data_IF_091112458603
#
_entry.id   IF_091112458603
#
_cell.length_a   1.000
_cell.length_b   1.000
_cell.length_c   1.000
_cell.angle_alpha   90.00
_cell.angle_beta   90.00
_cell.angle_gamma   90.00
#
_symmetry.space_group_name_H-M   'P 1'
#
loop_
_entity.id
_entity.type
_entity.pdbx_description
1 polymer ?
#
# COMPACT_ATOMS: atom_id res chain seq x y z
N UNK A 1 9.71 0.51 11.25
CA UNK A 1 9.51 -0.07 11.74
C UNK A 1 9.07 -0.11 13.15
N UNK A 2 8.51 -0.79 14.10
CA UNK A 2 8.12 -0.78 15.55
C UNK A 2 8.65 -1.97 16.16
N UNK A 3 10.07 -2.46 16.26
CA UNK A 3 10.59 -3.50 17.15
C UNK A 3 11.75 -2.92 17.87
N UNK A 4 12.45 -3.23 18.50
CA UNK A 4 13.57 -3.10 19.78
C UNK A 4 14.33 -4.47 19.26
N UNK A 5 13.62 -5.36 18.80
CA UNK A 5 14.66 -6.89 18.44
C UNK A 5 14.98 -7.29 16.66
N UNK A 6 14.29 -5.70 15.94
CA UNK A 6 14.61 -5.80 14.39
C UNK A 6 15.97 -6.29 14.24
N UNK A 7 16.12 -6.92 12.96
CA UNK A 7 17.48 -6.68 12.38
C UNK A 7 17.82 -5.60 11.83
N UNK A 8 19.65 -5.68 12.07
CA UNK A 8 19.93 -4.15 10.94
C UNK A 8 19.43 -3.81 9.29
N UNK A 9 18.92 -2.95 9.01
CA UNK A 9 18.83 -2.44 7.44
C UNK A 9 19.45 -2.79 6.85
N UNK A 10 20.87 -3.62 6.89
CA UNK A 10 21.65 -4.23 5.92
C UNK A 10 21.14 -5.72 5.48
N UNK A 11 21.38 -5.92 6.65
CA UNK A 11 20.82 -7.45 6.95
C UNK A 11 19.09 -7.50 6.08
N UNK A 12 18.41 -6.34 6.47
CA UNK A 12 16.83 -6.14 5.82
C UNK A 12 17.00 -6.78 3.81
N UNK A 13 17.71 -5.47 3.45
CA UNK A 13 18.20 -5.47 2.28
C UNK A 13 18.94 -6.88 1.44
N UNK A 14 19.67 -7.43 2.17
CA UNK A 14 19.95 -8.77 2.25
C UNK A 14 18.92 -9.88 2.02
N UNK A 15 17.90 -10.06 3.02
CA UNK A 15 17.01 -10.86 2.84
C UNK A 15 15.67 -10.42 1.97
N UNK A 16 15.48 -9.04 1.39
CA UNK A 16 14.89 -8.96 0.67
C UNK A 16 15.84 -9.40 -1.23
N UNK A 17 16.64 -9.15 -1.29
CA UNK A 17 17.76 -9.92 -2.22
C UNK A 17 17.68 -11.13 -2.13
N UNK A 18 18.10 -12.13 -1.11
CA UNK A 18 17.75 -13.71 -0.96
C UNK A 18 16.73 -13.99 -1.37
N UNK A 19 15.40 -13.40 -1.24
CA UNK A 19 14.25 -13.97 -1.86
C UNK A 19 13.13 -13.45 -2.98
N UNK A 20 14.53 -12.64 -3.92
CA UNK A 20 13.84 -11.77 -4.89
C UNK A 20 12.71 -11.00 -4.69
N UNK A 21 12.53 -10.40 -3.75
CA UNK A 21 12.09 -9.19 -3.76
C UNK A 21 12.81 -7.81 -4.11
N UNK A 22 11.79 -7.45 -5.29
CA UNK A 22 12.53 -6.17 -5.77
C UNK A 22 12.04 -4.95 -5.53
N UNK A 23 10.90 -4.88 -4.22
CA UNK A 23 10.29 -3.59 -4.15
C UNK A 23 10.06 -3.40 -2.65
N UNK A 24 10.02 -2.25 -2.12
CA UNK A 24 10.23 -2.21 -0.62
C UNK A 24 9.37 -0.66 -0.12
N UNK A 25 8.74 -0.90 0.93
CA UNK A 25 8.07 0.22 1.45
C UNK A 25 8.26 0.94 2.69
N UNK A 26 8.75 1.78 3.05
CA UNK A 26 8.91 2.60 4.50
C UNK A 26 8.07 3.77 4.89
N UNK A 27 7.84 4.04 5.78
CA UNK A 27 6.50 4.67 6.31
C UNK A 27 7.21 5.74 7.05
N UNK A 28 8.76 6.19 6.87
CA UNK A 28 9.34 7.12 7.50
C UNK A 28 10.73 7.24 6.87
N UNK A 29 11.41 7.94 6.35
CA UNK A 29 13.06 8.31 5.93
C UNK A 29 13.55 8.11 7.20
N UNK A 30 14.92 6.82 7.28
CA UNK A 30 15.50 6.25 8.05
C UNK A 30 17.24 6.41 7.30
N UNK A 31 17.81 6.95 7.88
CA UNK A 31 19.33 7.31 6.98
C UNK A 31 19.74 5.94 6.85
N UNK A 32 19.57 5.11 8.13
CA UNK A 32 20.34 3.66 7.85
C UNK A 32 19.70 2.68 6.56
N UNK A 33 18.14 2.92 6.56
CA UNK A 33 18.17 2.26 6.07
C UNK A 33 18.22 2.46 4.37
N UNK A 34 17.93 4.15 3.70
CA UNK A 34 18.57 4.36 3.08
C UNK A 34 19.89 4.34 2.26
N UNK A 35 20.78 4.38 3.50
CA UNK A 35 22.45 4.00 3.11
C UNK A 35 22.34 2.56 2.97
N UNK A 36 22.07 1.57 3.11
CA UNK A 36 21.65 0.34 3.41
C UNK A 36 20.65 -0.24 1.44
N UNK A 37 20.31 0.49 0.94
CA UNK A 37 19.37 0.57 0.08
C UNK A 37 20.51 0.58 -1.04
N UNK A 38 21.62 1.30 -0.99
CA UNK A 38 22.32 1.83 -1.86
C UNK A 38 23.23 0.72 -2.38
N UNK A 39 22.79 1.16 -3.75
CA UNK A 39 23.16 -0.11 -5.13
C UNK A 39 22.06 -1.40 -4.57
N UNK A 40 21.67 -1.31 -4.04
CA UNK A 40 20.24 -2.79 -4.58
C UNK A 40 19.50 -2.34 -5.52
N UNK A 41 18.97 -3.38 -6.33
CA UNK A 41 17.99 -3.45 -7.08
C UNK A 41 16.70 -2.52 -6.74
N UNK A 42 16.14 -2.58 -5.33
CA UNK A 42 14.70 -2.26 -4.71
C UNK A 42 14.48 -1.20 -4.93
N UNK A 43 13.24 -1.32 -5.93
CA UNK A 43 12.61 0.04 -5.90
C UNK A 43 11.83 0.41 -4.22
N UNK A 44 11.94 1.99 -4.31
CA UNK A 44 11.36 2.17 -2.58
C UNK A 44 9.84 3.25 -3.14
N UNK A 45 9.25 2.80 -2.36
CA UNK A 45 8.10 3.95 -2.28
C UNK A 45 8.80 4.41 -0.46
N UNK A 46 8.85 5.68 -0.37
CA UNK A 46 8.88 6.03 0.82
C UNK A 46 8.07 7.67 1.29
N UNK A 47 7.57 7.31 2.32
CA UNK A 47 6.63 7.84 3.22
C UNK A 47 6.82 9.18 4.03
N UNK A 48 6.33 10.42 3.24
CA UNK A 48 6.22 11.33 3.64
C UNK A 48 5.18 11.41 5.67
N UNK A 49 5.98 11.09 6.69
CA UNK A 49 4.87 10.98 7.75
C UNK A 49 3.90 11.41 7.84
N UNK A 50 3.01 10.89 8.73
CA UNK A 50 1.58 11.77 8.66
C UNK A 50 1.73 13.05 9.96
N UNK A 51 2.58 13.20 10.56
CA UNK A 51 3.27 14.18 11.25
C UNK A 51 3.78 15.33 10.47
N UNK A 52 4.24 15.27 9.38
CA UNK A 52 4.70 16.56 8.84
C UNK A 52 4.05 17.20 7.69
N UNK A 53 2.65 16.31 7.19
CA UNK A 53 1.73 16.92 6.53
C UNK A 53 1.76 18.28 6.46
N UNK A 54 1.56 19.02 7.50
CA UNK A 54 1.26 20.38 8.06
C UNK A 54 2.33 21.19 7.61
N UNK A 55 2.90 21.19 7.93
CA UNK A 55 4.26 22.10 7.73
C UNK A 55 4.93 21.71 6.29
N UNK A 56 4.46 20.36 5.72
CA UNK A 56 5.01 20.39 4.25
C UNK A 56 4.01 21.16 3.21
N UNK A 57 2.89 21.04 4.08
CA UNK A 57 1.78 21.72 3.01
C UNK A 57 1.54 23.43 3.46
N UNK A 58 1.88 23.70 4.19
CA UNK A 58 2.07 25.57 4.70
C UNK A 58 3.39 25.77 4.53
N UNK A 59 4.79 25.44 3.92
CA UNK A 59 6.03 25.99 3.33
C UNK A 59 6.32 25.08 2.82
N UNK A 60 6.52 25.54 1.29
CA UNK A 60 7.07 24.96 0.34
C UNK A 60 8.41 25.17 0.48
N UNK A 61 9.51 25.84 1.47
CA UNK A 61 10.64 25.18 1.75
C UNK A 61 10.99 24.49 2.54
N UNK A 62 9.61 23.82 3.48
CA UNK A 62 10.26 22.72 4.29
C UNK A 62 9.43 21.22 3.30
N UNK A 63 9.01 21.66 2.27
CA UNK A 63 8.82 20.18 0.71
C UNK A 63 10.14 20.20 0.58
N UNK A 64 10.98 21.31 -0.02
CA UNK A 64 12.22 21.34 -0.64
C UNK A 64 13.42 20.63 0.39
N UNK A 65 13.51 21.34 1.48
CA UNK A 65 14.21 20.69 2.94
C UNK A 65 14.02 19.38 2.86
N UNK A 66 12.74 18.71 3.01
CA UNK A 66 12.56 17.12 2.92
C UNK A 66 13.01 16.60 1.76
N UNK A 67 12.45 17.14 0.61
CA UNK A 67 13.40 16.56 -0.87
C UNK A 67 14.80 16.57 -0.77
N UNK A 68 15.04 17.42 -0.33
CA UNK A 68 16.53 17.41 -0.79
C UNK A 68 17.50 16.35 0.55
N UNK A 69 16.76 16.49 1.68
CA UNK A 69 17.52 15.24 3.07
C UNK A 69 17.25 13.93 2.40
N UNK A 70 15.73 13.51 1.73
CA UNK A 70 15.65 12.29 2.10
C UNK A 70 15.53 11.59 0.37
N UNK A 71 15.82 12.34 -0.41
CA UNK A 71 15.59 12.16 -1.59
C UNK A 71 17.20 12.29 -2.26
N UNK A 72 16.77 13.59 -3.04
CA UNK A 72 18.22 13.92 -3.52
C UNK A 72 19.28 13.87 -3.25
N UNK A 73 19.75 13.20 -1.73
CA UNK A 73 21.10 13.10 -1.40
C UNK A 73 21.30 11.19 -1.45
N UNK A 74 20.82 10.46 -1.89
CA UNK A 74 19.89 9.60 -2.19
C UNK A 74 19.81 8.53 -3.53
N UNK A 75 19.53 9.78 -4.72
CA UNK A 75 19.26 9.17 -5.85
C UNK A 75 20.42 9.15 -6.74
N UNK A 76 21.92 8.80 -6.30
CA UNK A 76 22.40 7.83 -7.07
C UNK A 76 22.57 6.88 -6.69
N UNK A 77 22.47 6.43 -5.88
CA UNK A 77 22.65 4.89 -5.27
C UNK A 77 20.89 4.22 -4.85
N UNK A 78 20.06 4.90 -4.94
CA UNK A 78 18.91 4.56 -4.18
C UNK A 78 17.84 4.70 -5.46
N UNK A 79 16.88 3.57 -5.84
CA UNK A 79 15.86 3.40 -6.36
C UNK A 79 14.55 3.95 -6.13
N UNK A 80 14.23 5.41 -6.18
CA UNK A 80 13.01 6.07 -5.75
C UNK A 80 11.84 5.36 -6.92
N UNK A 81 11.03 4.87 -6.30
CA UNK A 81 9.93 4.77 -7.28
C UNK A 81 8.59 5.64 -7.19
N UNK A 82 8.01 5.89 -5.59
CA UNK A 82 6.89 7.14 -5.26
C UNK A 82 7.70 7.43 -4.09
N UNK A 83 7.08 8.80 -3.70
CA UNK A 83 6.62 9.28 -2.65
C UNK A 83 5.22 9.08 -2.08
N UNK A 84 5.03 9.16 -0.77
CA UNK A 84 3.56 8.61 -0.34
C UNK A 84 3.38 9.51 0.69
N UNK A 85 2.48 10.76 0.29
CA UNK A 85 2.73 12.12 0.97
C UNK A 85 1.33 11.21 1.70
N UNK A 86 1.72 10.82 3.55
CA UNK A 86 0.62 10.61 4.45
C UNK A 86 -0.17 8.81 4.26
N UNK A 87 -0.35 8.29 5.05
CA UNK A 87 -0.61 7.12 4.79
C UNK A 87 -2.20 7.18 6.14
N UNK A 88 -3.04 7.11 5.36
CA UNK A 88 -5.00 6.43 6.00
C UNK A 88 -4.85 7.73 6.70
N UNK A 89 -4.90 8.83 5.77
CA UNK A 89 -5.14 10.46 6.59
C UNK A 89 -6.96 10.51 5.73
N UNK A 90 -7.06 10.10 4.93
CA UNK A 90 -8.45 10.38 4.61
C UNK A 90 -9.46 9.10 4.47
N UNK A 91 -10.60 9.39 5.38
CA UNK A 91 -11.15 11.10 5.42
C UNK A 91 -10.42 11.12 6.99
N UNK A 92 -10.45 12.29 7.41
CA UNK A 92 -9.64 12.57 8.83
C UNK A 92 -9.03 13.83 9.19
N UNK A 93 -9.48 14.13 10.28
CA UNK A 93 -8.71 15.76 10.49
C UNK A 93 -7.25 16.69 9.92
N UNK A 94 -6.72 15.31 9.58
CA UNK A 94 -5.24 16.30 8.63
C UNK A 94 -5.55 15.63 6.26
N UNK A 95 -6.72 15.47 6.79
CA UNK A 95 -6.89 15.23 4.99
C UNK A 95 -6.79 16.37 4.45
N UNK A 96 -7.15 17.63 4.56
CA UNK A 96 -6.97 18.90 4.20
C UNK A 96 -5.64 19.09 3.98
N UNK A 97 -4.32 18.56 4.31
CA UNK A 97 -3.10 19.12 4.34
C UNK A 97 -2.57 18.06 2.97
N UNK A 98 -3.16 16.95 2.78
CA UNK A 98 -2.39 16.07 1.64
C UNK A 98 -2.41 17.02 0.47
N UNK A 99 -3.50 17.23 -0.36
CA UNK A 99 -3.22 17.92 -1.76
C UNK A 99 -2.16 19.22 -1.86
N UNK A 100 -2.43 19.74 -0.55
CA UNK A 100 -1.26 21.10 -0.69
C UNK A 100 0.19 20.36 -0.59
N UNK A 101 0.68 19.42 0.54
CA UNK A 101 1.70 18.73 0.52
C UNK A 101 2.04 18.01 -0.26
N UNK A 102 1.68 17.35 -1.35
CA UNK A 102 1.53 16.78 -2.48
C UNK A 102 2.33 17.56 -3.65
N UNK A 103 1.25 19.03 -3.86
CA UNK A 103 2.24 19.94 -4.82
C UNK A 103 2.92 20.36 -3.93
N UNK A 104 3.53 20.56 -2.94
CA UNK A 104 4.67 20.95 -2.93
C UNK A 104 5.88 20.34 -2.76
N UNK A 105 5.73 18.81 -2.63
CA UNK A 105 6.37 17.67 -2.55
C UNK A 105 6.87 17.77 -4.29
N UNK A 106 5.63 17.52 -4.88
CA UNK A 106 5.72 17.45 -6.52
C UNK A 106 6.66 18.45 -7.15
N UNK A 107 6.55 20.10 -6.83
CA UNK A 107 7.38 21.04 -7.16
C UNK A 107 8.35 20.97 -6.41
N UNK A 108 8.90 20.22 -5.17
CA UNK A 108 10.16 19.97 -4.86
C UNK A 108 11.08 19.06 -5.73
N UNK A 109 10.40 18.01 -5.82
CA UNK A 109 10.78 16.95 -6.88
C UNK A 109 10.93 17.72 -8.35
N UNK A 110 10.34 18.32 -8.61
CA UNK A 110 10.48 19.00 -10.43
C UNK A 110 11.49 19.97 -10.55
N UNK A 111 11.49 20.97 -9.37
CA UNK A 111 13.02 21.71 -9.21
C UNK A 111 14.14 21.11 -9.37
N UNK A 112 14.34 19.64 -8.37
CA UNK A 112 15.55 18.91 -8.74
C UNK A 112 15.25 18.24 -9.81
N UNK A 113 14.70 18.40 -11.05
CA UNK A 113 14.90 17.43 -12.05
C UNK A 113 14.22 15.90 -12.22
N UNK A 114 13.97 15.65 -10.73
CA UNK A 114 13.40 13.97 -10.59
C UNK A 114 11.93 13.68 -10.91
N UNK A 115 11.03 14.98 -10.65
CA UNK A 115 9.40 14.23 -10.91
C UNK A 115 8.89 13.60 -11.96
N UNK A 116 10.00 13.41 -13.39
CA UNK A 116 10.08 12.30 -14.58
C UNK A 116 9.62 10.92 -13.58
N UNK A 117 10.97 10.82 -12.90
CA UNK A 117 10.98 9.53 -12.13
C UNK A 117 10.42 8.69 -11.45
N UNK A 118 10.47 9.90 -10.69
CA UNK A 118 9.66 9.79 -8.53
C UNK A 118 8.30 10.19 -8.68
N UNK A 119 7.42 9.06 -8.76
CA UNK A 119 5.83 10.15 -8.47
C UNK A 119 5.67 10.44 -7.31
N UNK A 120 4.52 11.50 -7.48
CA UNK A 120 4.23 11.58 -5.77
C UNK A 120 2.51 11.68 -6.21
N UNK A 121 2.38 10.34 -4.87
CA UNK A 121 1.02 10.05 -4.50
C UNK A 121 0.65 9.76 -2.81
N UNK A 122 -0.65 9.41 -2.40
CA UNK A 122 -1.07 8.97 -1.25
C UNK A 122 -1.32 7.81 -1.08
N UNK A 123 -1.09 7.30 0.25
CA UNK A 123 -1.81 6.23 0.50
C UNK A 123 -3.07 6.33 1.24
N UNK A 124 -4.04 5.70 0.95
CA UNK A 124 -5.21 5.93 1.38
C UNK A 124 -6.20 3.63 2.11
N UNK A 125 -6.56 3.85 2.33
CA UNK A 125 -7.38 2.43 3.19
C UNK A 125 -8.62 2.12 2.60
N UNK A 126 -9.06 1.27 1.95
CA UNK A 126 -10.23 0.84 1.51
C UNK A 126 -11.65 1.15 2.17
N UNK A 127 -11.24 1.49 3.24
CA UNK A 127 -12.43 2.41 3.98
C UNK A 127 -12.54 3.60 3.77
N UNK A 128 -11.81 4.23 2.47
CA UNK A 128 -12.24 5.39 1.81
C UNK A 128 -14.24 4.97 1.15
N UNK A 129 -14.07 3.56 0.58
CA UNK A 129 -15.00 3.59 0.24
C UNK A 129 -16.67 3.35 0.90
N UNK A 130 -17.40 4.03 0.24
CA UNK A 130 -19.06 4.65 0.89
C UNK A 130 -19.56 3.06 0.33
N UNK A 131 -19.53 2.71 -1.01
CA UNK A 131 -20.10 1.69 -1.63
C UNK A 131 -18.94 0.98 -2.16
N UNK A 132 -19.08 -0.56 -1.93
CA UNK A 132 -17.84 -1.58 -2.26
C UNK A 132 -19.15 -3.01 -2.77
N UNK A 133 -20.10 -2.66 -3.18
CA UNK A 133 -20.86 -3.91 -3.63
C UNK A 133 -22.47 -3.27 -4.32
N UNK A 134 -22.51 -3.88 -5.65
CA UNK A 134 -21.58 -4.84 -6.32
C UNK A 134 -19.86 -3.91 -6.90
N UNK A 135 -19.02 -4.61 -7.00
CA UNK A 135 -17.88 -3.85 -7.36
C UNK A 135 -18.62 -2.63 -8.66
N UNK A 136 -18.96 -2.70 -9.30
CA UNK A 136 -19.41 -1.95 -10.41
C UNK A 136 -20.06 -0.35 -9.66
N UNK A 137 -20.17 -0.75 -8.49
CA UNK A 137 -20.80 0.41 -7.96
C UNK A 137 -20.06 1.04 -6.89
N UNK A 138 -18.90 0.57 -6.94
CA UNK A 138 -17.70 1.24 -5.79
C UNK A 138 -18.05 2.78 -6.22
N UNK A 139 -18.16 3.77 -5.00
CA UNK A 139 -17.80 4.71 -4.93
C UNK A 139 -16.98 5.31 -3.36
N UNK A 140 -16.72 6.34 -3.38
CA UNK A 140 -15.47 7.20 -1.99
C UNK A 140 -17.09 7.57 -1.21
N UNK A 141 -17.17 7.37 -0.29
CA UNK A 141 -17.66 7.81 0.86
C UNK A 141 -17.91 9.53 0.87
N UNK A 142 -19.31 10.04 0.85
CA UNK A 142 -18.99 11.72 0.74
C UNK A 142 -18.11 12.45 1.43
N UNK A 143 -17.54 12.17 2.81
CA UNK A 143 -16.18 12.71 3.39
C UNK A 143 -14.94 11.87 2.42
N UNK A 144 -14.44 11.54 2.08
CA UNK A 144 -13.66 11.13 1.11
C UNK A 144 -13.50 11.21 -0.21
N UNK A 145 -14.69 11.76 -0.49
CA UNK A 145 -14.79 12.36 -1.88
C UNK A 145 -14.61 13.61 -2.47
N UNK A 146 -14.95 14.59 -1.02
CA UNK A 146 -14.44 15.68 -1.58
C UNK A 146 -13.32 16.28 -1.23
N UNK A 147 -12.58 15.10 -0.30
CA UNK A 147 -10.78 15.18 -0.54
C UNK A 147 -10.50 14.83 -1.60
N UNK A 148 -10.54 13.16 -2.17
CA UNK A 148 -10.07 12.69 -3.19
C UNK A 148 -10.29 12.98 -4.87
N UNK A 149 -11.16 13.64 -4.35
CA UNK A 149 -11.84 14.36 -6.39
C UNK A 149 -10.32 15.18 -6.89
N UNK A 150 -9.85 16.55 -6.05
CA UNK A 150 -8.87 17.36 -5.87
C UNK A 150 -7.58 16.38 -6.61
N UNK A 151 -7.22 15.43 -5.37
CA UNK A 151 -6.14 14.48 -5.30
C UNK A 151 -6.20 13.44 -6.61
N UNK A 152 -7.09 13.33 -6.91
CA UNK A 152 -7.45 12.40 -8.54
C UNK A 152 -6.85 13.07 -9.25
N UNK A 153 -7.76 14.30 -9.47
CA UNK A 153 -7.25 15.27 -11.06
C UNK A 153 -5.50 15.46 -10.73
N UNK A 154 -5.14 15.77 -9.67
CA UNK A 154 -3.83 15.93 -9.38
C UNK A 154 -2.67 14.58 -9.80
N UNK A 155 -3.46 13.13 -9.41
CA UNK A 155 -2.46 12.21 -9.96
C UNK A 155 -2.45 12.07 -11.26
N UNK A 156 -3.72 12.08 -12.07
CA UNK A 156 -3.96 11.61 -12.95
C UNK A 156 -3.30 13.08 -14.18
N UNK A 157 -3.09 14.37 -13.83
CA UNK A 157 -2.40 15.27 -14.37
C UNK A 157 -0.90 15.00 -14.62
N UNK A 158 -0.38 13.96 -13.72
CA UNK A 158 1.25 13.66 -13.13
C UNK A 158 1.85 12.15 -14.08
N UNK A 159 0.62 11.60 -13.77
CA UNK A 159 0.75 10.37 -14.16
C UNK A 159 1.13 9.17 -13.17
N UNK A 160 0.41 9.45 -12.03
CA UNK A 160 0.14 8.74 -10.96
C UNK A 160 -0.46 8.05 -10.59
N UNK A 161 -0.39 6.87 -10.22
CA UNK A 161 -1.07 5.43 -9.33
C UNK A 161 -1.43 6.44 -8.45
N UNK A 162 -3.05 6.16 -7.51
CA UNK A 162 -3.15 6.21 -6.02
C UNK A 162 -2.73 4.86 -5.68
N UNK A 163 -2.10 4.98 -4.50
CA UNK A 163 -2.06 4.02 -3.39
C UNK A 163 -2.78 3.62 -2.69
N UNK A 164 -3.37 2.41 -2.54
CA UNK A 164 -4.34 2.05 -1.77
C UNK A 164 -3.70 0.61 -0.61
N UNK A 165 -3.96 0.85 0.44
CA UNK A 165 -3.66 0.27 1.52
C UNK A 165 -5.35 -1.08 1.19
N UNK A 166 -5.06 -2.66 1.01
CA UNK A 166 -6.38 -3.64 0.48
C UNK A 166 -6.48 -4.39 1.60
N UNK A 167 -7.00 -4.74 2.23
CA UNK A 167 -7.55 -6.09 3.35
C UNK A 167 -8.20 -6.51 3.27
N UNK A 168 -8.65 -7.68 2.62
CA UNK A 168 -9.42 -8.53 2.62
C UNK A 168 -9.83 -9.37 4.09
N UNK A 169 -8.99 -9.36 4.78
CA UNK A 169 -8.95 -9.75 6.62
C UNK A 169 -10.65 -9.05 7.22
N UNK A 170 -10.06 -8.05 7.22
CA UNK A 170 -10.90 -7.10 7.83
C UNK A 170 -12.26 -6.62 7.04
N UNK A 171 -12.50 -7.29 5.88
CA UNK A 171 -13.66 -7.11 5.40
C UNK A 171 -14.75 -8.30 5.87
N UNK A 172 -13.90 -9.33 6.16
CA UNK A 172 -14.33 -10.35 6.51
C UNK A 172 -14.64 -10.92 7.91
N UNK A 173 -13.63 -10.38 8.74
CA UNK A 173 -13.36 -10.22 10.03
C UNK A 173 -14.72 -9.56 10.49
N UNK A 174 -15.01 -8.76 9.82
CA UNK A 174 -16.50 -7.23 10.09
C UNK A 174 -17.49 -8.01 9.76
N UNK A 175 -17.50 -9.22 8.84
CA UNK A 175 -19.05 -9.78 7.65
C UNK A 175 -18.76 -11.57 8.16
N UNK A 176 -18.63 -11.77 8.88
CA UNK A 176 -18.21 -13.33 8.52
C UNK A 176 -19.36 -14.00 8.05
N UNK A 177 -20.42 -13.65 8.32
CA UNK A 177 -21.71 -14.28 7.88
C UNK A 177 -22.15 -14.16 6.56
N UNK A 178 -21.42 -12.80 5.94
CA UNK A 178 -21.59 -13.19 4.42
C UNK A 178 -20.54 -13.09 3.51
N UNK A 179 -19.43 -12.97 4.00
CA UNK A 179 -18.34 -13.36 2.95
C UNK A 179 -17.82 -14.47 3.98
N UNK A 180 -17.37 -15.67 2.71
CA UNK A 180 -16.68 -17.00 3.18
C UNK A 180 -15.26 -16.47 3.40
N UNK A 181 -14.97 -17.08 4.19
CA UNK A 181 -13.19 -17.59 4.36
C UNK A 181 -12.53 -17.70 3.28
N UNK A 182 -13.03 -18.80 2.22
CA UNK A 182 -12.44 -19.20 0.97
C UNK A 182 -12.47 -17.78 -0.47
N UNK A 183 -13.68 -17.34 -0.09
CA UNK A 183 -13.40 -15.96 -1.08
C UNK A 183 -12.23 -14.81 -0.39
N UNK A 184 -12.53 -14.80 0.67
CA UNK A 184 -10.78 -13.53 1.41
C UNK A 184 -9.75 -14.30 1.04
N UNK A 185 -10.22 -15.94 1.16
CA UNK A 185 -8.13 -16.27 0.86
C UNK A 185 -8.00 -16.66 -1.01
N UNK A 186 -8.50 -16.78 -1.80
CA UNK A 186 -8.13 -16.99 -2.99
C UNK A 186 -8.53 -18.05 -3.23
N UNK A 187 -9.35 -19.06 -2.18
CA UNK A 187 -9.95 -20.65 -2.51
C UNK A 187 -10.89 -20.99 -2.75
N UNK A 188 -11.70 -20.09 -3.12
CA UNK A 188 -13.46 -20.37 -3.70
C UNK A 188 -13.24 -20.82 -5.09
N UNK A 189 -13.89 -22.17 -5.20
CA UNK A 189 -13.69 -23.11 -6.51
C UNK A 189 -14.37 -22.64 -7.30
N UNK A 190 -14.92 -21.20 -7.50
CA UNK A 190 -15.45 -20.75 -8.69
C UNK A 190 -16.53 -19.12 -8.53
N UNK A 191 -16.92 -18.95 -8.98
CA UNK A 191 -17.39 -16.97 -9.02
C UNK A 191 -18.44 -17.03 -7.78
N UNK A 192 -18.05 -15.97 -6.70
CA UNK A 192 -18.92 -15.73 -5.55
C UNK A 192 -19.59 -14.78 -5.69
N UNK A 193 -19.23 -13.69 -6.39
CA UNK A 193 -19.91 -12.42 -7.59
C UNK A 193 -19.81 -12.42 -8.49
N UNK A 194 -20.80 -12.25 -9.13
CA UNK A 194 -21.38 -11.95 -10.74
C UNK A 194 -21.97 -10.73 -10.63
N UNK A 195 -21.03 -9.40 -11.42
CA UNK A 195 -21.29 -8.06 -11.36
C UNK A 195 -21.43 -7.76 -12.82
N UNK A 196 -22.32 -7.93 -13.86
CA UNK A 196 -23.20 -7.53 -15.17
C UNK A 196 -21.80 -8.64 -15.96
N UNK A 197 -20.77 -8.19 -16.62
CA UNK A 197 -20.10 -9.09 -17.22
C UNK A 197 -18.82 -9.94 -16.47
N UNK A 198 -18.61 -9.16 -15.07
CA UNK A 198 -17.14 -9.31 -14.32
C UNK A 198 -18.06 -10.83 -13.24
N UNK A 199 -16.96 -11.29 -13.29
CA UNK A 199 -16.99 -12.87 -12.43
C UNK A 199 -15.73 -12.40 -11.07
N UNK A 200 -16.18 -12.38 -9.77
CA UNK A 200 -15.28 -12.49 -8.89
C UNK A 200 -15.51 -13.81 -7.83
N UNK A 201 -13.99 -14.29 -7.97
CA UNK A 201 -13.52 -15.63 -7.42
C UNK A 201 -13.01 -15.20 -5.66
N UNK A 202 -12.05 -13.93 -5.35
CA UNK A 202 -11.70 -13.57 -4.41
C UNK A 202 -12.11 -12.02 -4.19
N UNK A 203 -11.95 -12.02 -3.19
CA UNK A 203 -12.66 -10.70 -2.01
C UNK A 203 -11.83 -9.35 -2.49
N UNK A 204 -10.29 -9.65 -2.73
CA UNK A 204 -9.17 -9.00 -3.18
C UNK A 204 -9.44 -7.84 -4.89
N UNK A 205 -10.04 -8.76 -5.73
CA UNK A 205 -10.27 -8.44 -7.07
C UNK A 205 -11.40 -7.64 -6.49
N UNK A 206 -12.29 -8.05 -6.05
CA UNK A 206 -13.52 -7.20 -5.61
C UNK A 206 -13.44 -5.86 -5.03
N UNK A 207 -12.69 -5.54 -4.17
CA UNK A 207 -12.37 -4.58 -3.59
C UNK A 207 -11.30 -3.58 -4.64
N UNK A 208 -10.72 -3.82 -5.23
CA UNK A 208 -9.78 -3.70 -6.06
C UNK A 208 -10.40 -2.68 -7.11
N UNK A 209 -11.42 -3.66 -7.90
CA UNK A 209 -12.35 -3.33 -8.69
C UNK A 209 -13.71 -2.13 -8.10
N UNK A 210 -14.06 -1.97 -6.94
CA UNK A 210 -14.92 -1.06 -6.48
C UNK A 210 -13.93 -0.27 -6.26
N UNK A 211 -12.43 0.25 -5.58
CA UNK A 211 -11.66 0.73 -5.80
C UNK A 211 -11.52 1.75 -7.14
N UNK A 212 -11.52 0.68 -8.13
CA UNK A 212 -11.35 1.45 -9.71
C UNK A 212 -12.69 2.39 -10.27
N UNK A 213 -14.35 1.57 -9.60
CA UNK A 213 -15.13 1.93 -9.43
C UNK A 213 -15.23 3.52 -8.83
N UNK A 214 -14.64 3.40 -7.90
CA UNK A 214 -15.02 4.79 -7.41
C UNK A 214 -14.27 5.95 -8.05
N UNK A 215 -12.78 5.69 -8.01
CA UNK A 215 -12.08 6.51 -9.08
C UNK A 215 -12.76 7.02 -10.20
N UNK A 216 -12.95 6.32 -11.61
CA UNK A 216 -13.86 6.63 -12.31
C UNK A 216 -15.27 7.54 -11.86
N UNK A 217 -15.50 7.17 -10.69
CA UNK A 217 -16.88 8.59 -10.53
C UNK A 217 -16.62 9.79 -10.28
N UNK A 218 -15.23 9.76 -9.72
CA UNK A 218 -14.79 11.35 -9.73
C UNK A 218 -13.62 11.77 -10.46
N UNK A 219 -13.35 11.08 -11.90
CA UNK A 219 -13.16 11.63 -13.40
C UNK A 219 -11.35 10.78 -13.41
N UNK A 220 -11.23 10.34 -12.48
CA UNK A 220 -10.10 9.27 -12.58
C UNK A 220 -9.40 7.75 -13.79
N UNK A 221 -10.61 8.14 -14.66
CA UNK A 221 -10.51 6.92 -15.43
C UNK A 221 -8.80 6.33 -15.91
N UNK A 222 -8.34 6.98 -15.83
CA UNK A 222 -7.10 6.99 -15.96
C UNK A 222 -6.07 6.88 -15.06
N UNK A 223 -5.81 6.99 -13.84
CA UNK A 223 -5.29 6.44 -12.67
C UNK A 223 -5.07 5.00 -12.14
N UNK A 224 -4.16 4.53 -12.26
CA UNK A 224 -3.84 3.32 -12.02
C UNK A 224 -3.99 2.90 -10.09
N UNK A 225 -4.26 1.91 -10.07
CA UNK A 225 -4.35 1.78 -8.81
C UNK A 225 -2.33 0.50 -8.30
N UNK A 226 -1.80 1.16 -7.33
CA UNK A 226 -0.52 0.28 -6.40
C UNK A 226 -1.52 -0.62 -5.63
N UNK A 227 -1.25 -0.97 -4.94
CA UNK A 227 -1.67 -1.88 -3.69
C UNK A 227 -0.30 -1.86 -2.44
N UNK A 228 -0.10 -0.40 -2.01
CA UNK A 228 1.01 -0.24 -1.26
C UNK A 228 0.49 -1.08 0.22
N UNK A 229 -0.68 -2.01 0.47
CA UNK A 229 -0.67 -2.66 1.08
C UNK A 229 -1.63 -3.87 1.49
N UNK A 230 -1.23 -5.09 1.68
CA UNK A 230 -1.99 -6.22 1.33
C UNK A 230 -1.15 -7.26 2.70
N UNK A 231 -1.99 -8.02 3.57
CA UNK A 231 -1.78 -9.29 3.57
C UNK A 231 -2.55 -9.86 5.08
N UNK A 232 -2.41 -10.64 5.35
CA UNK A 232 -3.39 -11.63 6.95
C UNK A 232 -2.40 -11.94 8.04
N UNK A 233 -3.20 -11.76 9.31
CA UNK A 233 -2.27 -11.66 9.96
C UNK A 233 -2.08 -13.24 10.55
N UNK A 234 -0.60 -13.91 10.93
CA UNK A 234 -0.66 -15.21 11.60
C UNK A 234 -1.47 -15.61 12.93
N UNK A 235 -1.49 -14.25 13.96
CA UNK A 235 -1.89 -14.49 15.58
C UNK A 235 -2.81 -13.80 15.62
N UNK A 236 -2.42 -13.61 16.92
CA UNK A 236 -3.13 -12.26 18.20
C UNK A 236 -4.51 -11.88 17.92
N UNK A 237 -5.21 -12.89 17.11
CA UNK A 237 -6.84 -12.00 16.41
C UNK A 237 -8.27 -12.92 16.44
N UNK A 238 -9.45 -12.80 16.14
CA UNK A 238 -10.29 -14.04 15.88
C UNK A 238 -9.41 -15.40 15.19
N UNK A 239 -10.45 -15.96 15.29
CA UNK A 239 -10.28 -17.61 15.06
C UNK A 239 -9.29 -17.32 13.24
N UNK A 240 -9.56 -16.40 12.21
CA UNK A 240 -8.78 -16.18 11.43
C UNK A 240 -7.96 -16.14 10.67
N UNK A 241 -6.78 -15.32 12.41
CA UNK A 241 -5.90 -14.91 12.20
C UNK A 241 -5.01 -16.03 12.90
N UNK A 242 -4.74 -16.80 11.75
CA UNK A 242 -3.72 -17.96 12.07
C UNK A 242 -2.31 -18.15 10.94
N UNK A 243 -1.52 -18.70 11.33
CA UNK A 243 -0.38 -19.39 10.48
C UNK A 243 -0.37 -19.91 8.88
N UNK A 244 -1.43 -20.84 9.11
CA UNK A 244 -1.92 -21.12 8.24
C UNK A 244 -2.73 -20.66 6.77
N UNK A 245 -3.79 -19.41 7.58
CA UNK A 245 -4.15 -18.34 6.69
C UNK A 245 -3.60 -17.32 6.31
N UNK A 246 -2.81 -16.99 7.19
CA UNK A 246 -1.59 -16.28 6.49
C UNK A 246 -0.74 -16.63 4.93
N UNK A 247 -0.43 -17.54 5.55
CA UNK A 247 0.24 -18.47 4.37
C UNK A 247 -0.11 -18.86 3.42
N UNK A 248 -1.49 -19.29 3.23
CA UNK A 248 -2.79 -19.46 2.00
C UNK A 248 -2.62 -18.28 1.71
N UNK A 249 -2.91 -16.95 2.04
CA UNK A 249 -3.51 -15.43 1.87
C UNK A 249 -2.53 -14.99 1.07
N UNK A 250 -1.09 -15.05 1.81
CA UNK A 250 0.16 -14.25 1.20
C UNK A 250 0.42 -15.20 0.12
N UNK A 251 0.65 -16.68 -0.15
CA UNK A 251 0.83 -17.05 -1.44
C UNK A 251 0.49 -16.87 -2.23
N UNK A 252 -1.03 -17.05 -2.20
CA UNK A 252 -2.22 -17.36 -3.24
C UNK A 252 -2.43 -15.66 -3.88
N UNK A 253 -2.25 -14.21 -3.01
CA UNK A 253 -1.94 -12.82 -3.29
C UNK A 253 -0.91 -13.02 -4.15
N UNK A 254 0.47 -13.29 -3.86
CA UNK A 254 1.62 -13.24 -5.19
C UNK A 254 1.46 -14.45 -6.29
N UNK A 255 0.27 -15.62 -6.16
CA UNK A 255 0.42 -15.69 -7.65
C UNK A 255 -0.61 -15.26 -8.33
N UNK A 256 -1.58 -14.56 -7.77
CA UNK A 256 -2.56 -13.82 -8.28
C UNK A 256 -2.30 -12.45 -8.94
N UNK A 257 -1.79 -11.66 -8.39
CA UNK A 257 -1.75 -10.13 -8.46
C UNK A 257 -0.76 -9.93 -10.06
N UNK A 258 -0.31 -10.91 -10.93
CA UNK A 258 0.00 -11.11 -12.15
C UNK A 258 -0.70 -10.76 -13.22
N UNK A 259 -2.04 -11.86 -13.16
CA UNK A 259 -3.23 -11.57 -13.52
C UNK A 259 -3.77 -10.33 -13.84
N UNK A 260 -4.16 -9.01 -12.69
CA UNK A 260 -4.62 -8.68 -12.76
C UNK A 260 -6.28 -9.04 -11.92
N UNK A 261 -6.98 -7.61 -12.18
CA UNK A 261 -8.86 -8.45 -12.11
C UNK A 261 -9.49 -8.43 -13.13
N UNK A 262 -10.92 -8.66 -12.88
CA UNK A 262 -11.93 -8.89 -14.24
C UNK A 262 -12.21 -7.88 -14.90
N UNK A 263 -12.15 -6.61 -14.22
CA UNK A 263 -12.03 -5.16 -15.12
C UNK A 263 -11.09 -4.70 -15.29
N UNK A 264 -9.98 -4.93 -14.74
CA UNK A 264 -8.42 -4.65 -15.09
C UNK A 264 -7.27 -5.54 -14.81
N UNK A 265 -7.10 -6.34 -16.37
CA UNK A 265 -6.67 -7.26 -16.62
C UNK A 265 -5.37 -6.44 -16.50
N UNK A 266 -4.02 -7.81 -16.10
CA UNK A 266 -2.57 -7.43 -16.16
C UNK A 266 -2.30 -6.95 -14.71
N UNK A 267 -0.67 -6.97 -14.56
CA UNK A 267 -0.13 -6.79 -13.51
C UNK A 267 -0.42 -5.80 -12.38
N UNK A 268 -1.06 -5.93 -10.88
CA UNK A 268 -0.92 -5.37 -9.96
C UNK A 268 0.09 -4.97 -9.20
N UNK A 269 0.92 -3.99 -9.18
CA UNK A 269 2.02 -3.50 -8.43
C UNK A 269 1.22 -3.91 -7.03
N UNK A 270 1.59 -4.49 -6.56
CA UNK A 270 1.46 -4.79 -5.11
C UNK A 270 2.47 -4.93 -4.19
N UNK A 271 2.08 -4.66 -2.70
CA UNK A 271 3.84 -4.53 -1.74
C UNK A 271 2.66 -5.56 -0.74
N UNK A 272 3.46 -6.44 -0.05
CA UNK A 272 2.46 -6.84 1.47
C UNK A 272 3.39 -6.46 2.54
N UNK A 273 1.96 -6.46 3.55
CA UNK A 273 2.82 -6.12 5.21
C UNK A 273 2.43 -7.13 6.00
N UNK A 274 3.65 -7.55 5.99
CA UNK A 274 4.59 -6.99 6.44
C UNK A 274 5.75 -7.43 6.37
N UNK A 275 7.00 -7.38 6.61
CA UNK A 275 8.16 -8.11 6.48
C UNK A 275 8.70 -9.09 7.76
N UNK A 276 8.31 -7.58 8.71
CA UNK A 276 8.88 -8.43 9.81
C UNK A 276 7.38 -8.97 11.00
N UNK A 277 7.26 -9.43 12.14
CA UNK A 277 6.31 -9.15 13.50
C UNK A 277 7.23 -8.18 14.05
N UNK A 278 6.16 -7.24 14.46
CA UNK A 278 6.63 -6.07 15.41
C UNK A 278 6.47 -6.36 16.74
N UNK A 279 7.09 -5.97 18.25
CA UNK A 279 6.75 -6.36 19.58
C UNK A 279 6.52 -5.20 19.84
N UNK A 280 6.95 -3.68 19.81
CA UNK A 280 6.42 -2.76 19.83
C UNK A 280 4.83 -2.03 19.29
N UNK A 281 4.52 -2.92 18.41
CA UNK A 281 2.64 -2.85 18.18
C UNK A 281 1.83 -3.21 18.76
N UNK A 282 0.47 -2.32 18.56
CA UNK A 282 -0.36 -2.47 19.76
C UNK A 282 0.06 -4.15 19.98
N UNK A 283 -0.64 -4.99 20.65
CA UNK A 283 -0.93 -6.41 21.55
C UNK A 283 -2.28 -6.99 20.49
N UNK A 284 -2.04 -8.00 19.68
CA UNK A 284 -3.15 -8.68 18.98
C UNK A 284 -2.70 -8.94 17.42
N UNK A 285 -3.37 -8.49 16.27
CA UNK A 285 -2.49 -8.74 15.51
C UNK A 285 -1.82 -7.78 14.43
N UNK A 286 -1.46 -7.12 15.07
CA UNK A 286 -0.49 -5.76 14.82
C UNK A 286 0.47 -6.27 15.25
N UNK A 287 1.06 -7.21 15.59
CA UNK A 287 2.48 -7.42 16.04
C UNK A 287 2.91 -9.12 15.64
N UNK A 288 1.58 -9.33 14.09
CA UNK A 288 1.49 -10.89 14.01
C UNK A 288 1.44 -10.53 12.47
N UNK A 289 1.66 -9.72 11.88
CA UNK A 289 1.06 -9.62 9.99
C UNK A 289 3.15 -9.62 9.32
N UNK A 290 4.07 -10.09 10.26
CA UNK A 290 5.33 -10.76 9.27
C UNK A 290 5.32 -11.82 8.69
N UNK A 291 6.00 -11.64 7.75
CA UNK A 291 6.46 -13.25 6.82
C UNK A 291 7.35 -13.63 7.87
N UNK A 292 8.25 -12.91 8.06
CA UNK A 292 9.63 -13.22 8.77
C UNK A 292 9.25 -13.35 10.48
N UNK A 293 10.01 -13.82 11.11
CA UNK A 293 10.23 -13.21 13.13
C UNK A 293 11.60 -12.40 12.54
N UNK A 294 11.55 -11.12 13.64
CA UNK A 294 12.87 -10.70 14.03
C UNK A 294 14.30 -11.47 13.69
N UNK A 295 14.09 -12.38 14.00
CA UNK A 295 15.45 -13.60 13.83
C UNK A 295 15.48 -13.89 12.26
N UNK A 296 14.79 -13.01 11.17
CA UNK A 296 15.06 -13.73 9.84
C UNK A 296 14.18 -14.86 9.63
N UNK A 297 13.70 -15.73 10.21
CA UNK A 297 13.33 -17.08 10.25
C UNK A 297 12.36 -16.70 9.74
N UNK A 298 11.18 -17.55 8.54
CA UNK A 298 10.07 -17.45 8.30
C UNK A 298 9.10 -17.50 8.86
N UNK A 299 7.90 -16.65 9.12
CA UNK A 299 6.81 -17.11 10.34
C UNK A 299 6.02 -18.38 9.10
N UNK A 300 6.14 -18.60 7.89
CA UNK A 300 5.49 -19.77 7.27
C UNK A 300 6.01 -19.65 5.90
N UNK A 301 6.24 -20.32 5.35
CA UNK A 301 6.86 -21.08 3.88
C UNK A 301 6.68 -20.14 2.87
N UNK A 302 6.77 -19.53 2.37
CA UNK A 302 6.71 -18.46 1.27
C UNK A 302 7.30 -18.20 -0.06
N UNK A 303 6.89 -18.63 -1.12
CA UNK A 303 7.59 -18.16 -2.34
C UNK A 303 7.18 -17.24 -3.18
N UNK A 304 8.14 -16.23 -3.46
CA UNK A 304 8.07 -14.88 -4.45
C UNK A 304 8.28 -15.39 -5.62
N UNK A 305 8.71 -16.19 -6.32
CA UNK A 305 9.04 -16.35 -7.30
C UNK A 305 7.89 -17.16 -8.46
#
# INVERSE_FOLDING_TARGET
>A
MNGDNLPQPSSVVSLYESNGIGAMRIYAPDTATLQALGGSNIQLILDVPNGSLQSIASDPSAAAAWVQSNVQAYTSSVSFRYIAVGNEVIPGGQAQYVLPAMQNIYNALSSAGLSGQIKVSTAVSQGVLGTSYPPSSGAFSSDAASTLGPIVQFLASNGAPLLVNVYPYFSYVSNPGSISLSYALFTSPGTVVQDGQYNYQNLFDAIVDALYAALEGVGGSNVGIVVSESGWPSGGGPAAATVGNAQTYNQNLINHVGNGTPRKPGPIETYIFAMFNEDLKSPGIEQNWGLFYPNQQPVYSINFS
#
